data_IF_748934487895
#
_entry.id   IF_748934487895
#
_cell.length_a   1.000
_cell.length_b   1.000
_cell.length_c   1.000
_cell.angle_alpha   90.00
_cell.angle_beta   90.00
_cell.angle_gamma   90.00
#
_symmetry.space_group_name_H-M   'P 1'
#
loop_
_entity.id
_entity.type
_entity.pdbx_description
1 polymer ?
#
# COMPACT_ATOMS: atom_id res chain seq x y z
N UNK A 1 -3.90 17.78 -41.58
CA UNK A 1 -4.70 17.07 -41.99
C UNK A 1 -5.44 16.27 -40.65
N UNK A 2 -5.83 16.43 -40.07
CA UNK A 2 -6.20 16.23 -38.43
C UNK A 2 -6.49 14.82 -38.37
N UNK A 3 -6.68 14.43 -37.56
CA UNK A 3 -7.29 13.10 -37.35
C UNK A 3 -6.68 12.88 -35.51
N UNK A 4 -8.13 13.12 -34.79
CA UNK A 4 -8.24 13.07 -33.54
C UNK A 4 -8.25 11.21 -33.12
N UNK A 5 -7.23 11.02 -32.55
CA UNK A 5 -7.60 9.64 -31.58
C UNK A 5 -7.96 9.93 -30.62
N UNK A 6 -9.42 10.25 -30.05
CA UNK A 6 -9.83 9.85 -28.85
C UNK A 6 -10.14 8.78 -28.17
N UNK A 7 -9.73 8.33 -27.96
CA UNK A 7 -9.55 6.30 -27.27
C UNK A 7 -10.26 6.52 -25.94
N UNK A 8 -11.56 6.60 -26.43
CA UNK A 8 -12.74 6.15 -25.06
C UNK A 8 -12.07 4.64 -24.54
N UNK A 9 -11.96 4.93 -23.17
CA UNK A 9 -12.35 4.15 -21.79
C UNK A 9 -13.46 3.35 -22.40
N UNK A 10 -13.40 1.90 -22.81
CA UNK A 10 -15.30 1.11 -22.55
C UNK A 10 -14.77 0.23 -21.61
N UNK A 11 -15.64 0.76 -20.02
CA UNK A 11 -15.09 -0.01 -18.99
C UNK A 11 -16.25 -1.11 -19.50
N UNK A 12 -16.05 -2.18 -19.47
CA UNK A 12 -16.16 -3.73 -18.88
C UNK A 12 -17.74 -3.53 -18.51
N UNK A 13 -18.42 -3.05 -19.16
CA UNK A 13 -19.97 -3.22 -18.91
C UNK A 13 -20.61 -4.95 -18.09
N UNK A 14 -20.08 -5.19 -17.19
CA UNK A 14 -20.59 -6.29 -16.41
C UNK A 14 -21.48 -6.27 -15.51
N UNK A 15 -22.29 -5.86 -14.86
CA UNK A 15 -22.95 -5.42 -13.14
C UNK A 15 -22.42 -6.52 -12.58
N UNK A 16 -21.46 -6.48 -11.40
CA UNK A 16 -21.71 -7.06 -10.22
C UNK A 16 -21.95 -5.76 -9.23
N UNK A 17 -22.80 -6.12 -8.70
CA UNK A 17 -23.07 -4.87 -7.47
C UNK A 17 -22.42 -4.96 -6.19
N UNK A 18 -21.62 -4.20 -6.36
CA UNK A 18 -20.45 -3.97 -4.76
C UNK A 18 -21.38 -3.27 -3.69
N UNK A 19 -21.44 -3.91 -2.39
CA UNK A 19 -21.76 -3.29 -1.64
C UNK A 19 -20.76 -3.06 -0.63
N UNK A 20 -20.38 -1.93 -0.32
CA UNK A 20 -19.06 -1.68 0.45
C UNK A 20 -19.86 -1.27 2.08
N UNK A 21 -19.55 -1.94 2.81
CA UNK A 21 -20.03 -1.67 4.59
C UNK A 21 -18.87 -0.54 5.16
N UNK A 22 -19.27 0.39 5.52
CA UNK A 22 -18.46 1.59 6.46
C UNK A 22 -18.91 1.66 7.49
N UNK A 23 -18.75 1.13 8.55
CA UNK A 23 -19.24 1.69 9.84
C UNK A 23 -19.07 3.10 10.16
N UNK A 24 -17.74 3.37 10.56
CA UNK A 24 -17.34 4.91 10.72
C UNK A 24 -16.79 5.73 9.72
N UNK A 25 -16.91 7.33 8.88
CA UNK A 25 -16.47 8.08 8.36
C UNK A 25 -14.58 7.43 8.85
N UNK A 26 -13.61 7.85 7.13
CA UNK A 26 -12.96 7.55 7.47
C UNK A 26 -12.37 8.76 6.70
N UNK A 27 -10.91 9.74 6.92
CA UNK A 27 -10.29 10.36 6.02
C UNK A 27 -9.23 9.98 5.21
N UNK A 28 -9.28 10.27 3.81
CA UNK A 28 -8.87 9.59 2.43
C UNK A 28 -7.55 10.92 2.28
N UNK A 29 -6.58 9.94 2.59
CA UNK A 29 -5.45 11.64 2.33
C UNK A 29 -5.09 12.31 0.55
N UNK A 30 -5.08 13.59 0.72
CA UNK A 30 -4.81 14.19 -0.52
C UNK A 30 -3.62 14.06 -1.18
N UNK A 31 -3.51 13.91 -2.54
CA UNK A 31 -2.36 13.82 -3.29
C UNK A 31 -1.89 15.14 -3.56
N UNK A 32 -0.40 14.98 -2.95
CA UNK A 32 0.39 16.12 -2.92
C UNK A 32 -0.12 17.06 -1.70
N UNK A 33 -0.45 16.68 -0.80
CA UNK A 33 -1.21 17.28 0.63
C UNK A 33 0.72 17.50 1.43
N UNK A 34 0.80 18.68 1.78
CA UNK A 34 2.17 19.08 2.24
C UNK A 34 3.49 18.66 1.06
N UNK A 35 2.98 18.66 -0.24
CA UNK A 35 3.99 18.70 -1.66
C UNK A 35 4.57 17.43 -1.31
N UNK A 36 4.10 16.26 -0.64
CA UNK A 36 4.10 15.08 -1.08
C UNK A 36 3.26 14.57 -2.03
N UNK A 37 3.94 14.60 -3.22
CA UNK A 37 3.13 13.47 -4.41
C UNK A 37 3.85 12.54 -4.68
N UNK A 38 2.83 11.62 -4.56
CA UNK A 38 3.08 9.96 -5.12
C UNK A 38 3.58 10.29 -6.85
N UNK A 39 4.94 10.02 -6.99
CA UNK A 39 5.95 10.15 -8.15
C UNK A 39 6.80 9.10 -8.36
N UNK A 40 7.08 8.58 -9.67
CA UNK A 40 7.95 7.93 -9.89
C UNK A 40 9.11 8.47 -9.86
N UNK A 41 10.48 8.23 -9.46
CA UNK A 41 11.83 8.98 -9.75
C UNK A 41 12.37 7.84 -11.32
N UNK A 42 12.49 9.10 -11.87
CA UNK A 42 12.73 9.08 -13.25
C UNK A 42 14.76 7.97 -13.51
N UNK A 43 14.53 7.57 -14.46
CA UNK A 43 16.44 6.94 -14.24
C UNK A 43 17.74 7.63 -13.90
N UNK A 44 17.34 8.94 -14.32
CA UNK A 44 18.33 10.54 -14.61
C UNK A 44 18.52 10.91 -13.29
N UNK A 45 17.39 10.68 -12.74
CA UNK A 45 17.36 11.33 -11.24
C UNK A 45 17.84 10.51 -10.14
N UNK A 46 17.22 9.03 -9.92
CA UNK A 46 18.16 8.06 -9.49
C UNK A 46 19.13 7.56 -9.57
N UNK A 47 19.96 8.09 -11.00
CA UNK A 47 21.52 8.29 -11.08
C UNK A 47 21.84 9.96 -10.52
N UNK A 48 21.28 10.56 -10.68
CA UNK A 48 21.99 11.74 -10.01
C UNK A 48 22.44 11.74 -8.35
N UNK A 49 21.03 11.29 -7.52
CA UNK A 49 20.69 10.66 -6.58
C UNK A 49 22.37 9.74 -5.99
N UNK A 50 22.45 9.18 -6.52
CA UNK A 50 23.36 8.28 -6.77
C UNK A 50 25.26 8.52 -6.28
N UNK A 51 24.80 9.54 -7.95
CA UNK A 51 26.65 9.85 -8.11
C UNK A 51 26.86 11.10 -7.18
N UNK A 52 25.84 12.37 -7.13
CA UNK A 52 25.73 13.47 -6.40
C UNK A 52 25.17 13.47 -4.95
N UNK A 53 25.87 12.91 -3.60
CA UNK A 53 25.73 13.13 -2.55
C UNK A 53 25.20 14.58 -2.33
N UNK A 54 25.06 15.38 -2.65
CA UNK A 54 24.44 16.99 -2.46
C UNK A 54 22.87 16.92 -2.75
N UNK A 55 22.62 16.16 -4.15
CA UNK A 55 21.50 16.63 -4.95
C UNK A 55 20.48 15.90 -3.70
N UNK A 56 21.23 14.57 -3.33
CA UNK A 56 20.44 13.67 -2.41
C UNK A 56 19.75 14.36 -1.08
N UNK A 57 21.32 15.13 -0.58
CA UNK A 57 20.84 15.86 0.65
C UNK A 57 20.18 17.08 0.42
N UNK A 58 20.02 17.63 -0.60
CA UNK A 58 18.85 18.65 -0.33
C UNK A 58 17.99 18.19 -1.11
N UNK A 59 17.30 16.92 -1.45
CA UNK A 59 16.19 16.40 -1.60
C UNK A 59 15.66 16.03 -0.45
N UNK A 60 16.57 14.97 0.62
CA UNK A 60 16.30 14.81 1.83
C UNK A 60 15.68 15.95 2.41
N UNK A 61 16.64 17.31 2.73
CA UNK A 61 16.46 18.46 3.50
C UNK A 61 14.65 19.00 3.16
N UNK A 62 14.65 18.88 1.99
CA UNK A 62 13.20 19.66 1.19
C UNK A 62 12.10 18.56 1.75
N UNK A 63 12.16 17.48 1.71
CA UNK A 63 10.99 16.14 2.34
C UNK A 63 11.15 16.77 3.88
N UNK A 64 12.06 16.58 4.52
CA UNK A 64 11.72 17.37 6.25
C UNK A 64 11.15 18.67 6.16
N UNK A 65 11.67 19.67 5.85
CA UNK A 65 11.13 21.01 5.43
C UNK A 65 9.41 20.97 5.25
N UNK A 66 9.34 20.13 4.35
CA UNK A 66 7.53 20.53 4.46
C UNK A 66 6.98 19.48 5.01
N UNK A 67 7.82 18.36 5.66
CA UNK A 67 7.02 17.51 6.65
C UNK A 67 6.88 18.34 8.13
N UNK A 68 7.96 19.16 8.46
CA UNK A 68 7.96 20.20 9.76
C UNK A 68 6.75 21.00 9.83
N UNK A 69 6.92 22.09 8.02
CA UNK A 69 5.59 22.66 8.30
C UNK A 69 4.25 22.17 7.85
N UNK A 70 4.21 20.83 8.16
CA UNK A 70 2.57 20.51 8.56
C UNK A 70 1.91 20.77 9.46
N UNK A 71 3.78 20.28 10.59
CA UNK A 71 3.14 20.26 12.57
C UNK A 71 1.65 21.58 12.38
N UNK A 72 1.88 22.79 12.45
CA UNK A 72 0.76 23.39 12.32
C UNK A 72 -0.59 23.33 12.34
N UNK A 73 -1.21 21.83 11.42
CA UNK A 73 -2.45 21.21 11.45
C UNK A 73 -2.37 20.70 13.09
N UNK A 74 -1.78 20.25 13.80
CA UNK A 74 -2.69 19.46 14.81
C UNK A 74 -2.44 20.36 15.80
N UNK A 75 -2.37 21.53 15.20
CA UNK A 75 -3.31 22.35 16.72
C UNK A 75 -4.57 22.49 16.41
N UNK A 76 -5.20 22.15 17.27
CA UNK A 76 -6.78 21.97 17.02
C UNK A 76 -7.52 23.88 16.84
N UNK A 77 -8.04 23.73 15.53
CA UNK A 77 -9.04 25.03 15.60
C UNK A 77 -7.79 25.73 14.57
N UNK A 78 -7.13 25.72 14.42
CA UNK A 78 -5.53 26.80 13.67
C UNK A 78 -6.18 26.76 12.50
N UNK A 79 -5.73 27.69 11.36
CA UNK A 79 -5.89 28.14 9.86
C UNK A 79 -5.54 27.22 9.45
N UNK A 80 -4.22 26.30 9.96
CA UNK A 80 -3.61 25.58 9.05
C UNK A 80 -4.65 24.04 9.18
N UNK A 81 -5.13 24.02 10.12
CA UNK A 81 -6.17 22.90 10.30
C UNK A 81 -7.59 23.01 9.55
N UNK A 82 -8.32 24.19 9.50
CA UNK A 82 -9.26 24.50 8.49
C UNK A 82 -9.13 24.25 7.33
N UNK A 83 -7.60 25.04 6.77
CA UNK A 83 -6.94 24.90 5.22
C UNK A 83 -6.90 22.87 5.07
N UNK A 84 -6.14 22.68 5.78
CA UNK A 84 -6.07 21.30 5.48
C UNK A 84 -7.70 20.54 5.52
N UNK A 85 -8.71 20.58 5.81
CA UNK A 85 -9.68 20.18 6.19
C UNK A 85 -10.53 20.59 5.20
N UNK A 86 -10.06 21.73 4.77
CA UNK A 86 -11.09 22.51 3.75
C UNK A 86 -10.74 21.12 2.35
N UNK A 87 -9.14 21.07 2.07
CA UNK A 87 -8.29 20.73 1.52
C UNK A 87 -9.00 19.08 1.13
N UNK A 88 -9.33 18.28 2.38
CA UNK A 88 -9.94 17.18 1.77
C UNK A 88 -10.69 16.33 1.74
N UNK A 89 -11.58 17.65 2.41
CA UNK A 89 -12.86 17.68 2.11
C UNK A 89 -13.17 18.03 0.27
N UNK A 90 -12.50 18.75 0.21
CA UNK A 90 -12.71 19.22 -1.66
C UNK A 90 -12.40 18.02 -2.71
N UNK A 91 -11.45 17.71 -1.58
CA UNK A 91 -11.17 16.07 -2.82
C UNK A 91 -11.75 15.02 -2.40
N UNK A 92 -12.66 14.68 -1.75
CA UNK A 92 -13.84 13.82 -1.05
C UNK A 92 -14.89 13.99 -1.62
N UNK A 93 -15.30 15.30 -1.99
CA UNK A 93 -16.48 15.44 -2.66
C UNK A 93 -16.11 15.34 -4.11
N UNK A 94 -15.23 15.69 -4.78
CA UNK A 94 -14.78 15.43 -5.90
C UNK A 94 -14.51 14.09 -5.96
N UNK A 95 -14.12 13.25 -5.38
CA UNK A 95 -14.20 11.99 -6.02
C UNK A 95 -15.61 11.37 -5.62
N UNK A 96 -16.57 12.00 -4.98
CA UNK A 96 -17.79 10.88 -4.75
C UNK A 96 -19.06 11.40 -5.31
N UNK A 97 -18.87 12.90 -5.90
CA UNK A 97 -20.05 13.46 -6.44
C UNK A 97 -21.22 13.10 -6.47
N UNK A 98 -21.79 12.63 -4.96
CA UNK A 98 -23.26 12.27 -4.51
C UNK A 98 -23.08 12.73 -3.16
N UNK A 99 -24.21 13.91 -3.15
CA UNK A 99 -24.77 14.72 -2.08
C UNK A 99 -24.49 13.86 -0.64
N UNK A 100 -25.47 12.32 -1.07
CA UNK A 100 -26.08 11.46 0.40
C UNK A 100 -25.11 10.71 0.71
N UNK A 101 -23.75 10.31 -0.20
CA UNK A 101 -22.44 10.12 0.22
C UNK A 101 -21.77 10.52 1.19
N UNK A 102 -21.81 12.14 0.65
CA UNK A 102 -20.59 13.49 1.55
C UNK A 102 -21.00 13.21 3.13
N UNK A 103 -22.28 13.01 3.42
CA UNK A 103 -22.45 13.27 4.79
C UNK A 103 -22.27 12.03 5.43
N UNK A 104 -21.86 10.86 5.00
CA UNK A 104 -21.73 9.37 5.55
C UNK A 104 -20.71 9.13 5.62
N UNK A 105 -19.45 9.73 4.53
CA UNK A 105 -18.21 8.93 4.44
C UNK A 105 -17.00 10.30 4.66
N UNK A 106 -18.09 11.97 4.55
CA UNK A 106 -16.73 12.73 5.00
C UNK A 106 -16.89 12.93 6.91
N UNK A 107 -15.63 13.07 7.00
CA UNK A 107 -15.37 12.78 9.05
C UNK A 107 -15.59 14.28 9.44
N UNK A 108 -16.74 14.17 10.74
CA UNK A 108 -17.04 15.18 11.35
C UNK A 108 -15.62 15.80 12.35
N UNK A 109 -14.70 14.94 12.27
CA UNK A 109 -14.02 15.49 13.50
C UNK A 109 -12.44 15.83 12.60
N UNK A 110 -11.69 16.68 13.17
CA UNK A 110 -9.99 16.82 12.64
C UNK A 110 -9.51 16.01 11.52
N UNK A 111 -8.77 16.52 11.14
CA UNK A 111 -7.59 15.88 10.32
C UNK A 111 -6.65 15.45 10.59
N UNK A 112 -6.50 14.74 10.57
CA UNK A 112 -4.86 14.26 11.43
C UNK A 112 -5.15 13.86 13.35
N UNK A 113 -6.27 13.71 13.87
CA UNK A 113 -6.80 13.04 14.50
C UNK A 113 -6.83 11.90 15.17
N UNK A 114 -7.62 11.17 13.78
CA UNK A 114 -6.91 9.84 13.23
C UNK A 114 -6.34 9.47 12.03
N UNK A 115 -5.61 8.64 12.62
CA UNK A 115 -4.62 7.91 11.44
C UNK A 115 -4.98 7.72 10.60
N UNK A 116 -4.38 7.99 9.39
CA UNK A 116 -4.62 7.75 7.61
C UNK A 116 -4.42 7.04 7.05
N UNK A 117 -5.47 6.16 6.43
CA UNK A 117 -5.18 4.93 5.63
C UNK A 117 -3.04 4.36 4.77
N UNK A 118 -2.34 3.48 4.74
CA UNK A 118 -1.66 3.20 4.50
C UNK A 118 -0.72 4.44 5.15
N UNK A 119 -0.90 4.07 6.88
CA UNK A 119 0.53 5.32 7.54
C UNK A 119 0.96 3.47 8.24
N UNK A 120 2.20 3.92 8.62
CA UNK A 120 3.32 3.10 9.23
C UNK A 120 4.23 3.66 10.19
N UNK A 121 4.12 3.36 11.47
CA UNK A 121 5.05 4.26 12.30
C UNK A 121 6.08 2.82 12.63
N UNK A 122 7.51 3.56 12.93
CA UNK A 122 8.44 3.27 13.66
C UNK A 122 8.54 3.58 14.95
N UNK A 123 9.04 2.07 15.81
CA UNK A 123 9.30 2.44 17.61
C UNK A 123 8.50 3.07 17.94
N UNK A 124 6.78 2.86 17.68
CA UNK A 124 5.69 3.24 18.26
C UNK A 124 5.05 2.78 19.76
N UNK A 125 4.06 3.02 20.11
CA UNK A 125 3.81 2.40 21.70
C UNK A 125 3.34 0.87 21.06
N UNK A 126 3.45 -0.04 21.98
CA UNK A 126 3.12 -1.30 21.59
C UNK A 126 4.28 -2.47 20.96
N UNK A 127 5.31 -1.67 20.86
CA UNK A 127 6.67 -1.77 19.82
C UNK A 127 8.04 -2.02 20.09
N UNK A 128 8.65 -2.98 20.26
CA UNK A 128 10.29 -2.95 20.18
C UNK A 128 10.79 -2.42 18.80
N UNK A 129 11.95 -2.81 18.54
CA UNK A 129 12.63 -2.57 17.30
C UNK A 129 12.21 -3.50 16.39
N UNK A 130 12.41 -3.39 15.01
CA UNK A 130 12.38 -4.93 14.01
C UNK A 130 11.81 -4.70 12.97
N UNK A 131 10.39 -3.25 12.50
CA UNK A 131 9.39 -3.32 11.88
C UNK A 131 9.75 -2.97 10.41
N UNK A 132 11.20 -3.11 9.79
CA UNK A 132 11.25 -2.54 8.73
C UNK A 132 11.05 -3.77 7.47
N UNK A 133 11.14 -5.28 7.62
CA UNK A 133 10.58 -6.34 7.19
C UNK A 133 9.03 -6.63 6.88
N UNK A 134 8.64 -6.19 7.82
CA UNK A 134 7.28 -6.25 8.30
C UNK A 134 6.55 -4.90 7.13
N UNK A 135 7.07 -3.68 7.69
CA UNK A 135 6.32 -2.80 6.45
C UNK A 135 6.61 -3.25 4.92
N UNK A 136 7.95 -3.56 4.69
CA UNK A 136 8.32 -3.83 3.51
C UNK A 136 7.31 -4.80 2.71
N UNK A 137 7.00 -5.67 3.81
CA UNK A 137 6.01 -6.83 2.65
C UNK A 137 4.67 -6.18 2.55
N UNK A 138 4.04 -5.58 3.41
CA UNK A 138 2.80 -4.63 3.09
C UNK A 138 3.23 -3.58 1.63
N UNK A 139 4.37 -2.93 1.68
CA UNK A 139 4.84 -2.02 0.72
C UNK A 139 4.86 -2.85 -0.63
N UNK A 140 5.46 -3.97 -0.49
CA UNK A 140 5.34 -4.96 -2.16
C UNK A 140 4.46 -5.00 -2.21
N UNK A 141 3.50 -5.83 -1.57
CA UNK A 141 2.43 -6.40 -1.53
C UNK A 141 1.04 -4.98 -2.45
N UNK A 142 1.46 -3.83 -1.69
CA UNK A 142 0.52 -3.12 -1.95
C UNK A 142 0.69 -2.92 -3.79
N UNK A 143 2.08 -2.44 -3.84
CA UNK A 143 2.41 -2.03 -5.04
C UNK A 143 2.27 -3.23 -6.13
N UNK A 144 2.64 -4.43 -6.02
CA UNK A 144 2.47 -5.70 -6.12
C UNK A 144 0.76 -6.08 -7.00
N UNK A 145 -0.07 -6.00 -6.39
CA UNK A 145 -1.26 -6.09 -5.94
C UNK A 145 -2.02 -4.97 -6.67
N UNK A 146 -1.79 -3.98 -6.63
CA UNK A 146 -2.56 -2.86 -7.29
C UNK A 146 -3.62 -1.92 -6.00
N UNK A 147 -3.47 -2.63 -4.96
CA UNK A 147 -3.78 -2.38 -3.67
C UNK A 147 -4.20 -0.82 -3.49
N UNK A 148 -5.01 0.12 -3.51
CA UNK A 148 -5.62 1.78 -3.30
C UNK A 148 -5.21 2.01 -1.52
N UNK A 149 -6.03 1.19 -0.82
CA UNK A 149 -5.85 1.29 0.72
C UNK A 149 -5.60 -0.17 1.26
N UNK A 150 -4.52 0.28 2.23
CA UNK A 150 -4.81 -1.33 3.49
C UNK A 150 -4.67 -0.26 4.76
N UNK A 151 -5.73 -0.60 5.53
CA UNK A 151 -6.12 -0.02 6.94
C UNK A 151 -6.50 -1.42 7.92
N UNK A 152 -5.37 -1.40 9.27
CA UNK A 152 -6.27 -2.30 10.05
C UNK A 152 -7.12 -1.51 10.68
N UNK A 153 -8.25 -3.39 11.24
CA UNK A 153 -9.36 -3.08 11.28
C UNK A 153 -9.75 -2.63 12.82
N UNK A 154 -10.49 -2.13 13.14
CA UNK A 154 -10.68 -0.98 14.19
C UNK A 154 -10.63 -2.66 15.60
N UNK A 155 -11.67 -4.06 15.34
CA UNK A 155 -11.61 -4.81 16.25
C UNK A 155 -10.39 -5.70 16.17
N UNK A 156 -9.43 -5.74 15.17
CA UNK A 156 -7.95 -6.11 15.37
C UNK A 156 -7.03 -5.76 16.68
N UNK A 157 -7.67 -3.67 16.15
CA UNK A 157 -6.93 -3.12 17.29
C UNK A 157 -7.40 -3.05 18.59
N UNK A 158 -8.93 -3.30 18.66
CA UNK A 158 -9.67 -3.61 20.12
C UNK A 158 -9.46 -5.01 20.46
N UNK A 159 -8.78 -5.99 20.23
CA UNK A 159 -8.93 -7.37 20.32
C UNK A 159 -7.23 -7.32 20.97
N UNK A 160 -6.17 -6.83 20.47
CA UNK A 160 -5.04 -6.76 20.66
C UNK A 160 -4.63 -5.94 22.26
N UNK A 161 -5.22 -4.46 21.69
CA UNK A 161 -5.06 -3.86 23.31
C UNK A 161 -5.67 -4.59 24.65
N UNK A 162 -6.99 -5.48 24.00
CA UNK A 162 -7.68 -5.90 25.13
C UNK A 162 -6.60 -7.61 25.97
N UNK A 163 -6.03 -7.71 24.71
CA UNK A 163 -4.93 -8.94 25.33
C UNK A 163 -3.95 -8.35 25.47
N UNK A 164 -3.40 -7.62 25.22
CA UNK A 164 -2.35 -6.78 25.95
C UNK A 164 -2.50 -6.00 26.84
N UNK A 165 -3.60 -5.62 28.03
CA UNK A 165 -3.83 -4.97 28.91
C UNK A 165 -4.26 -5.88 29.82
N UNK A 166 -4.33 -7.22 29.50
CA UNK A 166 -4.61 -8.61 30.42
C UNK A 166 -3.22 -8.94 30.63
N UNK A 167 -2.25 -9.29 29.32
CA UNK A 167 -1.18 -9.79 29.88
C UNK A 167 -0.51 -8.98 30.67
N UNK A 168 -0.20 -7.55 30.66
CA UNK A 168 0.37 -7.00 31.10
C UNK A 168 0.24 -6.56 32.77
N UNK A 169 -1.23 -7.21 33.39
CA UNK A 169 -1.40 -7.34 34.47
C UNK A 169 -0.64 -8.05 35.68
N UNK A 170 0.44 -9.46 34.77
CA UNK A 170 0.87 -10.12 35.40
C UNK A 170 2.07 -9.36 35.84
N UNK A 171 2.57 -8.57 34.99
CA UNK A 171 4.12 -8.12 34.55
C UNK A 171 4.53 -7.00 35.78
N UNK A 172 5.68 -7.39 36.02
CA UNK A 172 6.61 -6.21 37.13
C UNK A 172 5.92 -4.48 36.76
N UNK A 173 5.61 -4.47 35.59
CA UNK A 173 5.09 -3.22 34.98
C UNK A 173 4.01 -2.73 35.30
N UNK A 174 3.07 -3.27 36.02
CA UNK A 174 1.82 -3.03 36.62
C UNK A 174 2.14 -2.95 37.99
N UNK A 175 3.33 -3.04 38.60
CA UNK A 175 3.40 -3.06 40.24
C UNK A 175 3.52 -1.44 40.43
N UNK A 176 3.04 -1.46 41.84
CA UNK A 176 2.69 0.47 42.12
C UNK A 176 3.92 1.49 42.18
N UNK A 177 4.36 1.81 40.96
CA UNK A 177 5.71 2.19 40.73
C UNK A 177 4.95 3.28 39.56
N UNK A 178 5.41 4.29 39.64
CA UNK A 178 5.89 5.47 38.62
C UNK A 178 7.02 5.50 37.54
N UNK A 179 6.43 5.48 36.50
CA UNK A 179 7.17 5.15 35.15
C UNK A 179 6.68 5.57 33.51
N UNK A 180 7.38 5.82 33.30
CA UNK A 180 7.12 6.56 31.70
C UNK A 180 6.49 5.45 30.76
N UNK A 181 6.06 4.35 31.40
CA UNK A 181 5.66 3.23 30.68
C UNK A 181 4.22 3.00 30.92
N UNK A 182 3.47 4.22 31.99
CA UNK A 182 2.37 4.40 32.46
C UNK A 182 2.20 5.68 31.96
N UNK A 183 2.90 6.78 31.85
CA UNK A 183 2.39 8.12 31.82
C UNK A 183 3.55 8.67 32.72
N UNK A 184 4.01 7.76 33.94
CA UNK A 184 4.70 8.75 34.79
C UNK A 184 3.47 8.68 35.54
N UNK A 185 2.18 8.23 36.08
CA UNK A 185 1.79 7.10 37.08
C UNK A 185 2.10 6.52 37.74
N UNK A 186 1.11 6.29 38.65
CA UNK A 186 1.41 4.54 39.61
C UNK A 186 0.77 3.62 39.32
N UNK A 187 -0.62 3.92 38.74
CA UNK A 187 -1.74 3.03 38.21
C UNK A 187 -1.91 3.46 36.72
N UNK A 188 -1.08 3.93 36.07
CA UNK A 188 -1.58 4.53 34.91
C UNK A 188 -1.52 3.21 33.46
N UNK A 189 -2.39 3.45 32.56
CA UNK A 189 -1.99 2.20 31.77
C UNK A 189 -1.02 2.06 30.64
N UNK A 190 -0.57 0.39 31.16
CA UNK A 190 0.34 0.64 30.40
C UNK A 190 0.87 0.68 28.61
N UNK A 191 1.05 1.65 28.02
CA UNK A 191 0.49 2.30 26.83
C UNK A 191 2.38 2.20 25.84
N UNK A 192 3.04 1.89 26.42
CA UNK A 192 4.94 1.95 25.93
C UNK A 192 5.46 0.34 25.18
N UNK A 193 4.68 -0.85 26.31
CA UNK A 193 5.66 -1.72 25.93
C UNK A 193 4.96 -3.37 25.10
N UNK A 194 5.41 -3.70 24.41
CA UNK A 194 4.87 -4.86 23.77
C UNK A 194 4.65 -6.38 25.13
N UNK A 195 3.56 -7.39 24.46
CA UNK A 195 3.03 -8.17 25.41
C UNK A 195 3.69 -9.13 25.58
N UNK A 196 5.23 -9.21 25.53
CA UNK A 196 6.24 -10.41 25.58
C UNK A 196 7.34 -10.10 25.12
N UNK A 197 8.44 -11.32 24.97
CA UNK A 197 9.79 -10.96 24.51
C UNK A 197 10.30 -10.33 23.34
N UNK A 198 11.29 -10.00 22.86
CA UNK A 198 11.45 -9.72 21.24
C UNK A 198 12.07 -10.49 20.53
N UNK A 199 11.69 -11.48 20.84
CA UNK A 199 12.00 -12.83 19.76
C UNK A 199 10.23 -13.33 19.30
N UNK A 200 9.26 -12.89 20.49
CA UNK A 200 8.25 -13.30 20.37
C UNK A 200 7.28 -12.83 19.40
N UNK A 201 8.07 -10.51 19.31
CA UNK A 201 7.54 -9.78 18.60
C UNK A 201 7.89 -10.06 17.25
N UNK A 202 9.33 -10.34 17.15
CA UNK A 202 9.80 -10.96 15.89
C UNK A 202 9.08 -12.00 15.33
N UNK A 203 8.53 -13.03 15.86
CA UNK A 203 8.26 -14.17 15.17
C UNK A 203 6.61 -13.33 14.69
N UNK A 204 6.23 -12.79 15.18
CA UNK A 204 4.91 -12.68 15.57
C UNK A 204 4.60 -11.42 14.04
N UNK A 205 5.88 -10.89 14.11
CA UNK A 205 5.82 -10.11 13.00
C UNK A 205 6.40 -10.71 11.63
N UNK A 206 7.13 -12.09 11.31
CA UNK A 206 7.53 -12.95 10.27
C UNK A 206 6.55 -12.97 9.42
N UNK A 207 5.39 -13.19 9.50
CA UNK A 207 4.12 -13.57 8.34
C UNK A 207 3.39 -12.41 9.17
N UNK A 208 2.80 -11.54 8.07
CA UNK A 208 1.96 -10.76 8.24
C UNK A 208 0.47 -11.58 8.38
N UNK A 209 -0.41 -10.99 9.33
CA UNK A 209 -2.11 -11.66 9.64
C UNK A 209 -2.57 -10.80 8.76
N UNK A 210 -2.85 -10.73 7.56
CA UNK A 210 -3.47 -9.65 6.60
C UNK A 210 -5.50 -9.99 6.95
N UNK A 211 -5.47 -10.93 7.57
CA UNK A 211 -7.26 -11.02 8.27
C UNK A 211 -7.14 -9.53 8.92
N UNK A 212 -6.30 -8.90 9.65
CA UNK A 212 -6.49 -7.82 10.72
C UNK A 212 -6.81 -6.73 9.82
N UNK A 213 -6.14 -6.85 8.58
CA UNK A 213 -6.19 -5.61 7.57
C UNK A 213 -7.58 -5.34 6.46
N UNK A 214 -8.28 -4.16 6.24
CA UNK A 214 -9.22 -3.76 5.35
C UNK A 214 -8.34 -3.90 4.43
N UNK A 215 -8.86 -4.30 2.87
CA UNK A 215 -7.81 -4.09 1.49
C UNK A 215 -9.09 -3.35 1.10
N UNK A 216 -8.56 -2.45 0.17
CA UNK A 216 -9.34 -2.19 -0.82
C UNK A 216 -8.20 -1.71 -1.98
N UNK A 217 -9.17 -2.05 -3.59
CA UNK A 217 -8.43 -2.02 -4.57
C UNK A 217 -8.38 -0.83 -5.67
N UNK A 218 -7.69 -0.70 -6.48
CA UNK A 218 -8.29 0.47 -7.37
C UNK A 218 -8.94 0.29 -8.62
N UNK A 219 -9.16 -1.51 -8.83
CA UNK A 219 -10.31 -1.55 -9.48
C UNK A 219 -10.55 -2.95 -9.34
N UNK A 220 -10.91 -3.95 -10.02
CA UNK A 220 -11.10 -5.34 -9.91
C UNK A 220 -9.82 -6.09 -9.22
N UNK A 221 -10.06 -6.67 -8.60
CA UNK A 221 -9.13 -7.31 -7.26
C UNK A 221 -8.19 -8.01 -7.95
N UNK A 222 -8.23 -9.00 -9.35
CA UNK A 222 -7.25 -9.66 -10.50
C UNK A 222 -6.74 -8.92 -11.11
N UNK A 223 -6.78 -7.20 -11.44
CA UNK A 223 -6.32 -6.71 -12.42
C UNK A 223 -4.14 -6.63 -12.19
N UNK A 224 -4.12 -7.01 -10.67
CA UNK A 224 -2.67 -7.70 -10.65
C UNK A 224 -2.18 -8.06 -11.79
N UNK A 225 -2.98 -9.43 -11.88
CA UNK A 225 -2.31 -10.30 -13.08
C UNK A 225 -1.70 -9.92 -14.16
N UNK A 226 -2.47 -8.58 -14.78
CA UNK A 226 -2.04 -7.88 -15.73
C UNK A 226 -2.47 -8.31 -17.23
N UNK A 227 -1.35 -8.42 -18.01
CA UNK A 227 -2.04 -9.39 -19.54
C UNK A 227 -1.55 -10.75 -19.40
N UNK A 228 -1.39 -11.61 -17.88
CA UNK A 228 -1.53 -12.93 -17.93
C UNK A 228 0.34 -13.42 -18.18
N UNK A 229 0.89 -12.44 -18.97
CA UNK A 229 2.18 -13.09 -19.12
C UNK A 229 3.40 -12.58 -17.72
N UNK A 230 4.27 -14.00 -17.47
CA UNK A 230 5.11 -14.02 -16.16
C UNK A 230 6.56 -13.08 -16.77
N UNK A 231 7.43 -12.50 -15.99
CA UNK A 231 8.49 -11.67 -16.42
C UNK A 231 9.57 -12.91 -16.84
N UNK A 232 9.54 -14.17 -16.56
CA UNK A 232 10.34 -15.18 -17.20
C UNK A 232 9.86 -15.58 -18.53
N UNK A 233 8.57 -15.16 -18.65
CA UNK A 233 8.62 -15.31 -20.44
C UNK A 233 9.20 -14.41 -21.43
N UNK A 234 9.18 -13.05 -20.54
CA UNK A 234 9.91 -11.82 -21.35
C UNK A 234 11.44 -12.02 -21.61
N UNK A 235 12.15 -13.15 -20.47
CA UNK A 235 13.77 -13.46 -20.53
C UNK A 235 13.90 -13.92 -21.82
N UNK A 236 14.87 -13.76 -22.78
CA UNK A 236 14.86 -14.46 -23.93
C UNK A 236 15.84 -16.33 -23.95
N UNK A 237 16.17 -15.84 -22.62
CA UNK A 237 17.39 -17.30 -22.32
C UNK A 237 16.37 -18.28 -20.83
N UNK A 238 15.06 -17.01 -20.74
CA UNK A 238 15.39 -18.06 -19.20
C UNK A 238 14.63 -19.85 -19.41
N UNK A 239 14.83 -20.73 -18.21
CA UNK A 239 14.47 -21.92 -18.33
C UNK A 239 12.74 -21.47 -17.90
N UNK A 240 11.60 -21.83 -18.72
CA UNK A 240 10.43 -21.48 -18.93
C UNK A 240 9.73 -22.68 -17.82
N UNK A 241 10.30 -23.97 -18.18
CA UNK A 241 10.02 -25.26 -17.51
C UNK A 241 10.80 -25.84 -16.16
N UNK A 242 11.11 -24.66 -15.38
CA UNK A 242 12.21 -24.50 -13.65
C UNK A 242 11.22 -25.02 -12.92
N UNK A 243 9.57 -25.21 -13.15
CA UNK A 243 9.22 -25.64 -11.63
C UNK A 243 9.37 -27.22 -12.02
N UNK A 244 9.31 -27.81 -13.05
CA UNK A 244 9.21 -29.33 -13.04
C UNK A 244 10.58 -29.76 -12.96
N UNK A 245 10.37 -30.95 -11.96
CA UNK A 245 11.38 -31.13 -11.24
C UNK A 245 11.44 -32.50 -10.73
N UNK A 246 12.72 -33.44 -10.51
CA UNK A 246 12.85 -35.05 -10.54
C UNK A 246 12.98 -35.06 -8.97
N UNK A 247 12.95 -34.25 -7.56
CA UNK A 247 12.61 -34.47 -6.22
C UNK A 247 12.04 -32.83 -5.84
N UNK A 248 11.40 -32.99 -4.60
CA UNK A 248 10.88 -32.02 -4.38
C UNK A 248 12.15 -31.33 -3.19
N UNK A 249 12.74 -30.81 -3.95
CA UNK A 249 14.17 -30.12 -3.04
C UNK A 249 13.76 -28.73 -2.59
N UNK A 250 13.00 -28.27 -3.25
CA UNK A 250 12.80 -26.37 -3.30
C UNK A 250 13.43 -25.72 -1.72
N UNK A 251 13.86 -24.85 -2.42
CA UNK A 251 14.47 -24.16 -1.06
C UNK A 251 12.77 -23.43 -0.06
N UNK A 252 13.13 -23.57 1.19
CA UNK A 252 11.64 -23.27 2.01
C UNK A 252 11.32 -21.44 1.47
N UNK A 253 10.01 -21.71 1.22
CA UNK A 253 9.01 -20.38 0.71
C UNK A 253 10.03 -18.87 1.65
N UNK A 254 10.57 -18.52 0.18
CA UNK A 254 10.86 -17.16 0.66
C UNK A 254 12.44 -16.68 0.56
N UNK A 255 13.38 -17.51 -0.24
CA UNK A 255 14.53 -17.35 -1.21
C UNK A 255 14.35 -16.07 -2.15
N UNK A 256 15.34 -15.80 -2.23
CA UNK A 256 15.46 -14.44 -3.25
C UNK A 256 15.23 -15.60 -4.68
N UNK A 257 14.19 -15.33 -5.49
CA UNK A 257 14.00 -15.85 -6.98
C UNK A 257 15.32 -15.43 -8.14
N UNK A 258 15.87 -16.21 -8.01
CA UNK A 258 17.18 -16.31 -9.41
C UNK A 258 16.61 -16.97 -10.25
N UNK A 259 16.45 -16.82 -11.76
CA UNK A 259 15.50 -17.54 -12.98
C UNK A 259 17.24 -18.42 -13.64
N UNK A 260 16.97 -19.55 -13.58
CA UNK A 260 17.86 -20.15 -14.08
C UNK A 260 18.00 -19.98 -15.99
N UNK A 261 19.06 -19.47 -16.17
CA UNK A 261 19.23 -19.68 -17.85
C UNK A 261 18.44 -21.58 -18.44
N UNK A 262 18.56 -21.66 -19.47
CA UNK A 262 18.06 -22.76 -20.12
C UNK A 262 18.97 -23.36 -20.61
N UNK A 263 19.40 -24.59 -20.46
CA UNK A 263 20.34 -25.95 -20.32
C UNK A 263 20.33 -25.71 -22.07
N UNK A 264 21.59 -26.42 -22.78
CA UNK A 264 21.50 -26.76 -24.04
C UNK A 264 20.52 -27.41 -24.57
N UNK A 265 19.49 -28.53 -23.10
CA UNK A 265 18.94 -29.47 -24.00
C UNK A 265 17.64 -29.00 -24.23
N UNK A 266 17.32 -28.11 -23.20
CA UNK A 266 15.81 -27.33 -23.66
C UNK A 266 16.25 -26.32 -25.29
N UNK A 267 17.24 -25.72 -25.26
CA UNK A 267 17.77 -25.08 -26.54
C UNK A 267 17.68 -25.98 -27.70
N UNK A 268 17.92 -27.14 -27.88
CA UNK A 268 18.29 -28.59 -28.93
C UNK A 268 16.92 -28.58 -29.29
N UNK A 269 15.82 -28.93 -28.43
CA UNK A 269 14.45 -29.03 -28.43
C UNK A 269 13.73 -28.19 -29.69
N UNK A 270 14.34 -26.84 -29.41
CA UNK A 270 13.61 -25.51 -30.26
C UNK A 270 14.38 -25.93 -31.75
N UNK A 271 15.45 -26.64 -31.89
CA UNK A 271 16.02 -26.55 -33.40
C UNK A 271 15.41 -27.77 -33.76
N UNK A 272 14.54 -28.89 -33.04
CA UNK A 272 14.40 -30.04 -34.08
C UNK A 272 13.01 -30.14 -34.00
N UNK A 273 11.55 -29.37 -33.14
CA UNK A 273 10.47 -29.44 -33.43
C UNK A 273 9.73 -28.63 -34.58
N UNK A 274 10.35 -27.78 -35.25
CA UNK A 274 9.64 -26.60 -36.02
C UNK A 274 10.01 -26.60 -37.59
N UNK A 275 9.18 -27.91 -38.49
CA UNK A 275 8.43 -28.11 -39.12
C UNK A 275 7.40 -28.00 -39.25
N UNK A 276 6.64 -26.90 -38.56
CA UNK A 276 5.05 -26.81 -38.60
C UNK A 276 4.85 -25.56 -39.44
N UNK A 277 4.04 -26.14 -40.67
CA UNK A 277 3.52 -24.91 -41.77
C UNK A 277 2.85 -23.53 -41.30
N UNK A 278 3.13 -22.85 -42.59
CA UNK A 278 2.52 -21.26 -42.49
C UNK A 278 2.17 -20.50 -41.16
N UNK A 279 2.66 -19.50 -41.04
CA UNK A 279 2.14 -18.48 -40.73
C UNK A 279 1.05 -18.41 -40.07
N UNK A 280 0.52 -18.49 -39.38
CA UNK A 280 -0.92 -18.28 -38.53
C UNK A 280 -0.20 -16.87 -37.65
N UNK A 281 0.11 -15.73 -38.08
CA UNK A 281 0.29 -14.62 -36.96
C UNK A 281 -0.68 -14.43 -36.27
N UNK A 282 -1.02 -14.47 -34.72
CA UNK A 282 -2.10 -14.57 -34.21
C UNK A 282 -1.62 -13.11 -33.84
N UNK A 283 -2.52 -11.99 -34.09
CA UNK A 283 -2.86 -10.73 -33.96
C UNK A 283 -3.10 -10.29 -32.39
N UNK A 284 -1.66 -10.71 -31.87
CA UNK A 284 -1.50 -10.04 -30.55
C UNK A 284 -1.65 -8.54 -30.54
N UNK A 285 -1.88 -7.92 -31.31
CA UNK A 285 -2.69 -6.31 -30.85
C UNK A 285 -3.36 -5.87 -29.79
N UNK A 286 -4.15 -6.99 -30.19
CA UNK A 286 -5.34 -6.88 -29.32
C UNK A 286 -4.93 -6.89 -27.90
N UNK A 287 -3.90 -7.57 -27.38
CA UNK A 287 -3.28 -7.21 -26.06
C UNK A 287 -2.70 -6.25 -25.81
N UNK A 288 -3.45 -5.30 -25.18
CA UNK A 288 -3.30 -4.02 -24.49
C UNK A 288 -1.63 -4.25 -23.84
N UNK A 289 -0.82 -4.27 -23.94
CA UNK A 289 0.08 -4.34 -22.84
C UNK A 289 0.47 -3.52 -21.72
N UNK A 290 -0.61 -3.58 -20.70
CA UNK A 290 -0.08 -2.84 -19.28
C UNK A 290 0.38 -3.53 -18.69
N UNK A 291 1.73 -3.99 -18.84
CA UNK A 291 2.50 -3.75 -17.49
C UNK A 291 3.12 -2.75 -16.80
N UNK A 292 1.85 -1.99 -16.12
CA UNK A 292 2.63 -1.13 -14.99
C UNK A 292 2.39 -1.73 -13.65
N UNK A 293 3.87 -2.66 -13.43
CA UNK A 293 4.75 -2.46 -12.36
C UNK A 293 5.38 -1.42 -11.84
N UNK A 294 4.53 -0.65 -10.97
CA UNK A 294 5.11 0.57 -10.55
C UNK A 294 6.02 0.47 -9.47
N UNK A 295 7.55 0.47 -9.40
CA UNK A 295 8.48 0.47 -8.53
C UNK A 295 8.40 1.12 -7.69
N UNK A 296 7.67 1.56 -6.49
CA UNK A 296 8.08 2.67 -5.85
C UNK A 296 9.49 2.53 -4.84
N UNK A 297 10.63 3.05 -4.84
CA UNK A 297 11.92 3.43 -3.97
C UNK A 297 11.69 4.13 -2.43
N UNK A 298 11.64 3.69 -1.46
CA UNK A 298 11.40 4.88 0.24
C UNK A 298 12.57 5.02 0.30
N UNK A 299 13.08 6.17 0.58
CA UNK A 299 14.07 6.52 1.25
C UNK A 299 13.08 6.74 3.29
N UNK A 300 14.30 6.49 4.09
CA UNK A 300 14.26 6.30 5.48
C UNK A 300 13.41 7.60 6.29
N UNK A 301 12.59 7.11 6.63
CA UNK A 301 11.76 8.37 7.96
C UNK A 301 10.47 8.85 7.26
N UNK A 302 9.25 8.70 7.72
CA UNK A 302 8.01 8.61 7.41
C UNK A 302 7.48 8.48 6.25
N UNK A 303 6.77 6.99 6.08
CA UNK A 303 5.65 6.59 5.48
C UNK A 303 4.89 6.79 5.23
N UNK A 304 3.88 7.63 4.55
CA UNK A 304 2.55 7.81 4.12
C UNK A 304 2.74 7.36 2.51
N UNK A 305 1.69 6.22 2.08
CA UNK A 305 1.63 5.77 0.32
C UNK A 305 0.26 6.45 0.35
N UNK A 306 0.42 7.73 -0.71
CA UNK A 306 -0.83 7.78 -0.85
C UNK A 306 -1.23 7.57 -2.93
N UNK A 307 -2.51 7.59 -3.48
CA UNK A 307 -2.40 7.86 -4.95
C UNK A 307 -4.42 7.79 -5.38
N UNK A 308 -4.67 9.11 -5.37
CA UNK A 308 -6.01 9.23 -6.24
C UNK A 308 -6.24 9.97 -7.41
N UNK A 309 -6.44 9.32 -8.50
CA UNK A 309 -6.79 10.06 -9.90
C UNK A 309 -8.25 10.04 -10.02
N UNK A 310 -8.76 11.52 -10.19
CA UNK A 310 -10.21 11.89 -10.48
C UNK A 310 -10.59 11.63 -11.64
N UNK A 311 -12.05 11.82 -11.99
CA UNK A 311 -12.61 11.77 -13.01
C UNK A 311 -14.50 11.64 -12.94
N UNK A 312 -15.18 12.59 -13.37
CA UNK A 312 -16.43 13.05 -13.50
C UNK A 312 -17.62 12.20 -14.22
N UNK A 313 -18.29 12.60 -13.36
CA UNK A 313 -20.09 12.32 -13.83
C UNK A 313 -20.83 11.03 -13.48
N UNK A 314 -22.05 10.97 -12.85
CA UNK A 314 -22.53 9.67 -12.72
C UNK A 314 -24.32 10.52 -12.23
N UNK A 315 -24.64 11.26 -12.84
CA UNK A 315 -26.16 11.67 -12.46
C UNK A 315 -27.21 10.53 -12.17
N UNK A 316 -28.14 10.51 -11.64
CA UNK A 316 -29.06 10.15 -11.22
C UNK A 316 -29.24 8.37 -11.16
N UNK A 317 -29.25 7.89 -9.72
CA UNK A 317 -30.74 6.88 -9.72
C UNK A 317 -30.24 6.62 -7.78
N UNK A 318 -31.30 6.31 -7.76
CA UNK A 318 -31.42 6.34 -6.14
C UNK A 318 -31.43 4.95 -5.38
N UNK A 319 -30.44 5.21 -4.18
CA UNK A 319 -29.45 4.31 -3.12
C UNK A 319 -30.76 4.40 -1.54
N UNK A 320 -31.44 2.95 -1.56
CA UNK A 320 -31.83 2.94 -0.22
C UNK A 320 -31.07 2.44 1.04
N UNK A 321 -31.21 3.59 1.95
CA UNK A 321 -30.19 3.28 3.25
C UNK A 321 -31.21 2.60 3.96
N UNK A 322 -30.75 1.52 4.71
CA UNK A 322 -31.86 0.67 5.83
C UNK A 322 -30.51 1.18 7.00
N UNK A 323 -31.56 1.72 7.81
CA UNK A 323 -30.85 2.09 9.17
C UNK A 323 -30.25 1.21 10.29
#
# INVERSE_FOLDING_TARGET
>A
MLIPMAARIRLISARARCTTFIREPTWVAVSGFSGFQPRRFEPDEKDRFTKDPKALHTFRRWLEHNANKTYPLFFARSEAQEEARNEFVNSMRDALKNPGLEEKVIPPWAVGCRRLPNHYMFLGPNSPIAQANYICKHITRIQQQGIKSIEVTKEAVDDFIEHKDQYMKDMVWNEDCRSWYKGNTADGKIIALWPGSTLHYIDTLRQVRYEDFKVQDFGNHFSYLGNGMSKLEMAPDADLAYYIRQRDDAPIIGSKFVYKKAGPELTAINMTTAKASEETTTDVSRLKFTNRVRHICIPQAYLCIYTIESSPSLDNHPIRVQQ
#
